data_IF_114076532979
#
_entry.id   IF_114076532979
#
_cell.length_a   1.000
_cell.length_b   1.000
_cell.length_c   1.000
_cell.angle_alpha   90.00
_cell.angle_beta   90.00
_cell.angle_gamma   90.00
#
_symmetry.space_group_name_H-M   'P 1'
#
loop_
_entity.id
_entity.type
_entity.pdbx_description
1 polymer ?
#
# COMPACT_ATOMS: atom_id res chain seq x y z
N UNK A 1 4.96 -52.88 3.66
CA UNK A 1 5.52 -51.91 4.35
C UNK A 1 5.15 -50.61 3.18
N UNK A 2 4.64 -50.27 3.16
CA UNK A 2 4.08 -48.67 2.38
C UNK A 2 5.18 -47.24 2.88
N UNK A 3 6.16 -47.00 2.63
CA UNK A 3 6.57 -45.61 2.73
C UNK A 3 5.52 -44.67 2.77
N UNK A 4 5.91 -43.88 3.77
CA UNK A 4 4.50 -42.12 3.54
C UNK A 4 5.42 -41.74 1.58
N UNK A 5 4.52 -40.74 1.03
CA UNK A 5 5.27 -40.00 0.60
C UNK A 5 6.12 -38.97 1.30
N UNK A 6 6.92 -38.97 0.49
CA UNK A 6 7.62 -37.84 1.28
C UNK A 6 7.39 -35.98 0.75
N UNK A 7 5.94 -35.63 1.10
CA UNK A 7 5.51 -34.43 0.57
C UNK A 7 7.00 -33.47 1.49
N UNK A 8 7.99 -32.97 0.90
CA UNK A 8 8.65 -32.28 0.60
C UNK A 8 7.38 -30.73 1.02
N UNK A 9 7.73 -30.12 2.35
CA UNK A 9 7.50 -28.97 2.78
C UNK A 9 8.68 -28.23 2.21
N UNK A 10 7.35 -27.25 1.18
CA UNK A 10 7.76 -25.84 0.29
C UNK A 10 7.96 -25.38 1.35
N UNK A 11 9.26 -24.99 2.41
CA UNK A 11 9.49 -23.54 3.47
C UNK A 11 8.53 -22.75 2.96
N UNK A 12 7.64 -22.08 2.90
CA UNK A 12 6.84 -20.54 2.30
C UNK A 12 8.02 -19.81 3.06
N UNK A 13 9.07 -19.08 2.61
CA UNK A 13 9.87 -18.42 3.26
C UNK A 13 9.05 -17.36 2.72
N UNK A 14 8.63 -16.88 4.60
CA UNK A 14 7.82 -15.83 4.81
C UNK A 14 8.90 -14.56 4.44
N UNK A 15 9.85 -14.19 3.92
CA UNK A 15 9.79 -12.83 3.45
C UNK A 15 9.08 -11.66 3.88
N UNK A 16 9.45 -11.00 5.12
CA UNK A 16 8.56 -9.71 5.80
C UNK A 16 7.55 -9.11 5.28
N UNK A 17 6.47 -9.62 4.82
CA UNK A 17 5.69 -8.98 3.89
C UNK A 17 5.21 -7.80 4.30
N UNK A 18 5.68 -6.52 3.67
CA UNK A 18 6.08 -5.39 4.19
C UNK A 18 4.30 -5.26 3.21
N UNK A 19 3.44 -5.12 4.03
CA UNK A 19 1.87 -5.55 3.93
C UNK A 19 1.63 -3.51 3.85
N UNK A 20 2.75 -2.95 4.00
CA UNK A 20 2.29 -1.60 4.17
C UNK A 20 3.28 -0.95 2.86
N UNK A 21 2.46 -0.49 1.92
CA UNK A 21 3.06 0.24 0.83
C UNK A 21 4.17 1.80 1.60
N UNK A 22 5.28 0.76 1.28
CA UNK A 22 6.08 1.81 1.44
C UNK A 22 6.71 2.64 -0.02
N UNK A 23 6.35 3.72 0.03
CA UNK A 23 6.75 4.79 -1.04
C UNK A 23 8.17 4.48 -0.96
N UNK A 24 8.89 4.27 -1.96
CA UNK A 24 10.26 4.87 -2.14
C UNK A 24 10.95 5.44 -1.73
N UNK A 25 11.72 5.92 -0.74
CA UNK A 25 12.83 7.25 -0.89
C UNK A 25 13.52 7.27 -2.11
N UNK A 26 13.68 8.36 -2.70
CA UNK A 26 14.56 8.76 -4.36
C UNK A 26 15.73 9.25 -3.22
N UNK A 27 16.77 8.37 -3.48
CA UNK A 27 18.51 8.45 -4.05
C UNK A 27 18.64 9.87 -3.60
N UNK A 28 19.35 10.52 -2.77
CA UNK A 28 19.84 11.80 -3.05
C UNK A 28 21.10 11.62 -3.02
N UNK A 29 21.80 11.74 -4.18
CA UNK A 29 23.02 11.45 -4.88
C UNK A 29 23.67 13.19 -4.37
N UNK A 30 24.26 13.04 -3.68
CA UNK A 30 25.13 14.83 -3.08
C UNK A 30 26.27 14.26 -3.20
N UNK A 31 26.99 14.86 -4.41
CA UNK A 31 28.31 14.85 -5.33
C UNK A 31 28.17 16.42 -5.80
N UNK A 32 29.75 16.86 -4.70
CA UNK A 32 29.95 18.31 -4.59
C UNK A 32 31.24 17.83 -5.26
N UNK A 33 30.81 19.00 -6.65
CA UNK A 33 32.07 19.76 -7.80
C UNK A 33 32.05 21.19 -7.52
N UNK A 34 33.36 21.47 -7.40
CA UNK A 34 33.57 23.39 -7.13
C UNK A 34 33.33 23.54 -8.34
N UNK A 35 33.43 25.00 -8.71
CA UNK A 35 33.68 25.32 -10.52
C UNK A 35 34.95 26.34 -10.65
N UNK A 36 35.36 25.53 -11.51
CA UNK A 36 36.70 26.27 -12.19
C UNK A 36 36.42 27.30 -13.46
N UNK A 37 36.65 28.55 -13.33
CA UNK A 37 36.31 29.45 -14.22
C UNK A 37 37.40 29.57 -15.82
N UNK A 38 36.19 29.46 -16.52
CA UNK A 38 36.27 29.60 -18.15
C UNK A 38 36.06 30.51 -18.94
N UNK A 39 37.10 31.25 -19.28
CA UNK A 39 37.20 32.09 -19.97
C UNK A 39 36.28 32.43 -21.52
N UNK A 40 35.58 33.21 -21.89
CA UNK A 40 34.63 33.58 -22.59
C UNK A 40 35.79 33.52 -24.59
N UNK A 41 34.95 33.83 -25.11
CA UNK A 41 34.58 34.25 -26.29
C UNK A 41 33.05 34.52 -26.62
N UNK A 42 33.01 36.08 -27.20
CA UNK A 42 31.26 36.62 -27.59
C UNK A 42 31.24 35.97 -28.75
N UNK A 43 29.72 36.11 -28.42
CA UNK A 43 29.09 35.83 -30.21
C UNK A 43 28.21 36.76 -30.43
N UNK A 44 27.70 37.45 -31.43
CA UNK A 44 26.92 38.07 -32.25
C UNK A 44 25.86 38.12 -32.07
N UNK A 45 24.96 39.34 -32.24
CA UNK A 45 23.54 39.29 -31.82
C UNK A 45 22.69 38.66 -33.35
N UNK A 46 22.30 37.88 -32.60
CA UNK A 46 20.74 37.09 -32.91
C UNK A 46 19.49 37.30 -32.29
N UNK A 47 18.81 38.32 -32.88
CA UNK A 47 17.54 38.74 -32.58
C UNK A 47 16.87 37.72 -32.11
N UNK A 48 17.14 36.75 -31.06
CA UNK A 48 15.39 36.17 -30.32
C UNK A 48 14.71 36.67 -29.24
N UNK A 49 14.14 36.93 -29.29
CA UNK A 49 12.75 37.78 -27.58
C UNK A 49 13.25 36.88 -26.75
N UNK A 50 14.10 36.54 -26.21
CA UNK A 50 14.16 35.72 -24.91
C UNK A 50 13.16 37.04 -23.74
N UNK A 51 11.94 35.13 -22.81
CA UNK A 51 11.23 36.16 -22.56
C UNK A 51 12.06 36.27 -21.26
N UNK A 52 12.38 37.90 -20.31
CA UNK A 52 13.45 38.47 -19.54
C UNK A 52 12.85 37.61 -17.85
N UNK A 53 11.96 36.88 -17.99
CA UNK A 53 11.77 36.66 -16.75
C UNK A 53 11.98 34.86 -16.72
N UNK A 54 12.92 34.20 -15.99
CA UNK A 54 12.92 32.95 -15.60
C UNK A 54 11.02 32.11 -14.99
N UNK A 55 11.08 31.15 -15.84
CA UNK A 55 9.35 30.46 -15.52
C UNK A 55 10.31 30.03 -14.19
N UNK A 56 9.42 30.68 -13.24
CA UNK A 56 9.75 29.96 -11.88
C UNK A 56 8.38 28.94 -11.91
N UNK A 57 8.91 27.87 -11.72
CA UNK A 57 8.23 26.12 -11.37
C UNK A 57 8.02 26.48 -10.00
N UNK A 58 6.74 26.97 -9.71
CA UNK A 58 5.96 27.25 -8.27
C UNK A 58 5.43 25.74 -8.14
N UNK A 59 5.97 24.83 -6.87
CA UNK A 59 5.44 23.59 -6.69
C UNK A 59 3.88 23.80 -6.22
N UNK A 60 2.92 23.29 -7.13
CA UNK A 60 1.84 22.93 -7.01
C UNK A 60 1.22 22.05 -6.52
N UNK A 61 0.51 22.35 -4.99
CA UNK A 61 0.02 21.55 -3.43
C UNK A 61 -1.62 21.41 -3.69
N UNK A 62 -1.63 20.46 -3.74
CA UNK A 62 -3.13 19.82 -3.33
C UNK A 62 -3.22 19.85 -1.39
N UNK A 63 -4.90 20.49 -1.47
CA UNK A 63 -4.77 19.89 0.18
C UNK A 63 -6.22 19.53 0.07
N UNK A 64 -6.80 18.94 1.04
CA UNK A 64 -8.05 18.92 1.49
C UNK A 64 -8.44 17.98 2.76
N UNK A 65 -9.57 17.42 3.49
CA UNK A 65 -9.76 16.66 4.71
C UNK A 65 -10.38 15.42 4.34
N UNK A 66 -10.35 14.18 4.86
CA UNK A 66 -10.92 13.33 4.93
C UNK A 66 -12.23 13.30 5.51
N UNK A 67 -13.00 13.37 5.66
CA UNK A 67 -14.64 12.88 7.12
C UNK A 67 -15.40 11.67 6.96
N UNK A 68 -16.21 11.77 8.26
CA UNK A 68 -17.22 10.74 7.77
C UNK A 68 -18.41 11.54 7.37
N UNK A 69 -19.53 10.56 7.29
CA UNK A 69 -20.79 11.44 6.92
C UNK A 69 -21.57 12.38 7.67
N UNK A 70 -20.99 11.88 8.51
CA UNK A 70 -21.93 13.37 10.24
C UNK A 70 -20.83 14.48 9.97
N UNK A 71 -19.47 14.61 9.28
CA UNK A 71 -18.26 15.51 8.87
C UNK A 71 -17.52 15.26 10.12
N UNK A 72 -17.53 14.76 10.62
CA UNK A 72 -16.06 14.18 11.88
C UNK A 72 -15.34 13.32 11.30
N UNK A 73 -14.10 13.95 12.11
CA UNK A 73 -12.43 13.89 11.87
C UNK A 73 -12.26 12.35 11.44
N UNK A 74 -11.74 11.54 10.86
CA UNK A 74 -11.12 9.95 10.70
C UNK A 74 -9.90 10.08 11.60
N UNK A 75 -10.12 9.71 12.74
CA UNK A 75 -8.49 9.66 13.55
C UNK A 75 -7.51 8.80 13.17
N UNK A 76 -7.81 7.81 12.33
CA UNK A 76 -7.37 6.88 11.54
C UNK A 76 -6.30 7.50 10.00
N UNK A 77 -5.08 7.02 10.08
CA UNK A 77 -4.30 7.37 9.06
C UNK A 77 -5.11 6.87 7.82
N UNK A 78 -5.98 8.07 6.77
CA UNK A 78 -6.85 7.27 5.68
C UNK A 78 -5.13 7.56 4.79
N UNK A 79 -5.41 6.82 3.47
CA UNK A 79 -4.43 6.84 2.25
C UNK A 79 -5.15 7.58 1.05
N UNK A 80 -4.63 8.99 0.58
CA UNK A 80 -5.19 9.41 -0.61
C UNK A 80 -4.26 8.82 -1.74
N UNK A 81 -5.09 8.39 -2.67
CA UNK A 81 -4.86 8.02 -4.14
C UNK A 81 -5.21 9.02 -5.26
N UNK A 82 -4.31 9.10 -6.29
CA UNK A 82 -4.82 9.77 -7.56
C UNK A 82 -5.11 8.56 -8.18
N UNK A 83 -5.84 9.08 -9.00
CA UNK A 83 -6.52 7.94 -10.28
C UNK A 83 -6.42 8.51 -11.34
N UNK A 84 -5.31 8.16 -12.30
CA UNK A 84 -5.10 9.20 -13.47
C UNK A 84 -4.68 7.72 -14.48
N UNK A 85 -5.80 7.97 -15.57
CA UNK A 85 -5.94 6.93 -16.63
C UNK A 85 -6.23 5.75 -15.95
N UNK A 86 -7.33 5.24 -15.10
CA UNK A 86 -7.42 3.95 -14.57
C UNK A 86 -6.48 3.42 -13.53
N UNK A 87 -5.09 4.44 -13.45
CA UNK A 87 -3.96 3.91 -12.66
C UNK A 87 -4.08 4.51 -11.55
N UNK A 88 -4.23 3.59 -9.70
CA UNK A 88 -4.03 4.15 -8.79
C UNK A 88 -2.81 4.50 -8.48
N UNK A 89 -2.40 5.91 -7.64
CA UNK A 89 -1.04 6.05 -7.04
C UNK A 89 -1.31 6.63 -5.81
N UNK A 90 -0.61 6.47 -4.62
CA UNK A 90 -0.27 6.90 -3.61
C UNK A 90 0.49 8.34 -3.02
N UNK A 91 -0.38 9.41 -2.95
CA UNK A 91 0.43 10.37 -2.83
C UNK A 91 0.52 10.75 -1.77
N UNK A 92 -0.29 10.36 -0.46
CA UNK A 92 -0.31 10.92 1.07
C UNK A 92 -0.85 10.20 2.16
N UNK A 93 -1.07 10.54 3.09
CA UNK A 93 -1.54 9.88 4.41
C UNK A 93 -2.83 11.42 4.98
N UNK A 94 -3.38 11.42 5.59
CA UNK A 94 -3.88 12.02 6.41
C UNK A 94 -3.53 12.13 7.84
N UNK A 95 -3.27 13.04 8.63
CA UNK A 95 -3.31 13.71 9.82
C UNK A 95 -4.10 13.10 10.85
N UNK A 96 -4.29 13.25 12.00
CA UNK A 96 -5.10 12.91 13.05
C UNK A 96 -6.84 13.47 13.24
N UNK A 97 -6.53 14.56 12.25
CA UNK A 97 -7.82 15.52 12.12
C UNK A 97 -8.85 15.25 10.69
N UNK A 98 -7.85 14.55 9.64
CA UNK A 98 -8.41 14.09 8.76
C UNK A 98 -7.59 15.03 7.36
N UNK A 99 -6.62 15.77 7.79
CA UNK A 99 -6.13 17.01 6.94
C UNK A 99 -5.18 16.33 5.98
N UNK A 100 -4.69 16.48 4.50
CA UNK A 100 -3.73 15.87 4.05
C UNK A 100 -3.67 16.86 3.05
N UNK A 101 -2.20 17.24 2.45
CA UNK A 101 -1.26 17.56 1.91
C UNK A 101 -0.52 16.69 1.16
N UNK A 102 -0.35 17.15 -0.10
CA UNK A 102 0.69 16.80 -1.04
C UNK A 102 0.83 17.69 -2.32
N UNK A 103 2.59 17.53 -2.64
CA UNK A 103 2.58 18.49 -4.07
C UNK A 103 2.79 17.53 -4.95
N UNK A 104 2.16 17.93 -6.33
CA UNK A 104 2.29 17.70 -7.42
C UNK A 104 3.01 17.43 -8.11
N UNK A 105 4.03 16.08 -8.31
CA UNK A 105 5.33 15.82 -9.04
C UNK A 105 4.97 16.10 -10.36
N UNK A 106 6.13 16.65 -11.30
CA UNK A 106 6.00 16.36 -12.66
C UNK A 106 6.25 14.79 -13.30
N UNK A 107 5.34 14.50 -13.42
CA UNK A 107 5.85 12.78 -14.39
C UNK A 107 7.19 13.33 -15.38
N UNK A 108 7.99 12.06 -14.84
CA UNK A 108 9.02 12.21 -15.60
C UNK A 108 8.58 11.92 -17.17
N UNK A 109 9.29 12.43 -18.07
CA UNK A 109 8.50 11.82 -19.53
C UNK A 109 9.20 10.84 -20.14
N UNK A 110 8.37 9.80 -19.92
CA UNK A 110 9.37 8.55 -20.07
C UNK A 110 8.49 8.03 -21.84
N UNK A 111 9.15 8.04 -22.64
CA UNK A 111 9.10 7.91 -23.60
C UNK A 111 8.85 9.03 -24.57
N UNK A 112 10.29 9.16 -25.27
CA UNK A 112 10.04 9.81 -26.72
C UNK A 112 10.24 8.13 -27.15
N UNK A 113 9.21 8.01 -28.11
CA UNK A 113 8.98 7.07 -29.06
C UNK A 113 9.37 7.18 -30.39
N UNK A 114 10.49 7.10 -31.07
CA UNK A 114 11.13 8.11 -32.16
C UNK A 114 9.85 7.26 -32.85
N UNK A 115 9.58 8.14 -33.90
CA UNK A 115 8.95 7.05 -35.21
C UNK A 115 7.01 7.38 -35.45
N UNK A 116 6.33 8.13 -35.70
CA UNK A 116 5.61 8.60 -36.28
C UNK A 116 5.16 10.29 -37.05
N UNK A 117 5.40 10.57 -38.19
CA UNK A 117 5.24 11.81 -38.70
C UNK A 117 3.52 11.50 -38.78
N UNK A 118 2.94 12.45 -37.99
CA UNK A 118 2.02 13.35 -38.22
C UNK A 118 2.03 15.14 -38.12
N UNK A 119 1.81 15.85 -38.97
CA UNK A 119 1.54 17.04 -39.09
C UNK A 119 0.48 17.53 -39.08
N UNK A 120 -0.01 17.62 -37.79
CA UNK A 120 -1.27 18.69 -37.82
C UNK A 120 -1.13 19.69 -37.43
N UNK A 121 -0.22 20.88 -37.65
CA UNK A 121 -0.73 22.44 -37.36
C UNK A 121 -1.95 22.66 -36.60
N UNK A 122 -1.79 23.14 -35.32
CA UNK A 122 -2.73 24.02 -34.56
C UNK A 122 -2.18 24.85 -33.52
N UNK A 123 -1.41 25.83 -33.63
CA UNK A 123 -0.55 27.10 -32.87
C UNK A 123 -1.62 27.67 -31.81
N UNK A 124 -1.60 26.56 -30.64
CA UNK A 124 -2.44 26.87 -29.62
C UNK A 124 -1.04 26.78 -28.54
N UNK A 125 -0.92 28.03 -28.36
CA UNK A 125 0.50 28.19 -27.70
C UNK A 125 0.91 28.00 -26.18
N UNK A 126 -0.22 26.97 -25.27
CA UNK A 126 -0.15 26.48 -24.48
C UNK A 126 0.88 25.25 -24.15
N UNK A 127 2.06 25.54 -23.45
CA UNK A 127 2.91 24.70 -23.16
C UNK A 127 2.66 23.31 -22.63
N UNK A 128 2.77 22.16 -23.04
CA UNK A 128 2.49 21.11 -22.80
C UNK A 128 3.15 20.19 -21.87
N UNK A 129 3.78 21.30 -21.15
CA UNK A 129 4.79 20.92 -19.81
C UNK A 129 4.00 20.83 -18.34
N UNK A 130 2.74 21.53 -18.42
CA UNK A 130 2.16 22.21 -17.37
C UNK A 130 1.74 20.95 -16.36
N UNK A 131 2.13 21.06 -15.18
CA UNK A 131 1.93 19.80 -14.57
C UNK A 131 0.57 19.83 -14.37
N UNK A 132 -0.27 20.74 -13.90
CA UNK A 132 -2.02 21.13 -13.82
C UNK A 132 -2.53 20.27 -14.92
N UNK A 133 -1.87 20.12 -16.33
CA UNK A 133 -2.49 19.41 -17.15
C UNK A 133 -2.62 18.15 -17.55
N UNK A 134 -1.32 17.53 -16.60
CA UNK A 134 -1.33 15.93 -16.61
C UNK A 134 -2.51 15.40 -15.27
N UNK A 135 -2.84 16.34 -14.69
CA UNK A 135 -3.34 16.36 -13.71
C UNK A 135 -4.99 16.51 -14.12
N UNK A 136 -5.24 16.70 -15.12
CA UNK A 136 -6.51 17.30 -15.49
C UNK A 136 -8.03 16.22 -15.86
N UNK A 137 -7.33 14.62 -15.80
CA UNK A 137 -8.47 14.10 -15.98
C UNK A 137 -8.26 12.86 -14.69
N UNK A 138 -7.45 13.30 -13.62
CA UNK A 138 -7.10 12.65 -12.35
C UNK A 138 -8.41 12.94 -11.16
N UNK A 139 -8.74 11.84 -10.45
CA UNK A 139 -9.26 12.12 -9.62
C UNK A 139 -8.63 11.71 -8.22
N UNK A 140 -9.34 12.21 -6.94
CA UNK A 140 -8.61 11.66 -6.11
C UNK A 140 -9.92 11.11 -5.01
N UNK A 141 -9.06 9.70 -4.58
CA UNK A 141 -9.97 8.64 -3.58
C UNK A 141 -9.18 8.62 -2.32
N UNK A 142 -9.87 8.33 -1.22
CA UNK A 142 -9.47 8.46 0.22
C UNK A 142 -9.98 6.62 0.03
N UNK A 143 -8.37 6.20 0.74
CA UNK A 143 -8.44 4.44 0.78
C UNK A 143 -8.39 4.38 2.32
N UNK A 144 -9.48 4.01 2.92
CA UNK A 144 -9.45 2.63 4.37
C UNK A 144 -10.07 1.71 4.34
N UNK A 145 -9.33 0.26 4.65
CA UNK A 145 -9.94 -0.97 4.49
C UNK A 145 -11.64 -0.46 5.48
N UNK A 146 -12.52 -1.26 4.53
CA UNK A 146 -14.26 -1.21 5.72
C UNK A 146 -14.68 0.00 5.04
N UNK A 147 -14.15 0.94 4.44
CA UNK A 147 -14.67 2.24 3.34
C UNK A 147 -14.98 2.50 2.27
N UNK A 148 -16.02 2.85 1.64
CA UNK A 148 -16.23 3.27 0.62
C UNK A 148 -15.44 4.84 0.15
N UNK A 149 -15.61 5.49 -0.75
CA UNK A 149 -14.64 6.98 -0.52
C UNK A 149 -15.67 7.15 -1.72
N UNK A 150 -16.32 8.87 -1.53
CA UNK A 150 -16.82 9.30 -2.59
C UNK A 150 -15.35 10.24 -3.34
N UNK A 151 -15.35 10.37 -4.51
CA UNK A 151 -14.49 10.51 -5.55
C UNK A 151 -14.52 12.18 -5.94
N UNK A 152 -13.37 12.68 -5.73
CA UNK A 152 -13.10 14.48 -6.25
C UNK A 152 -12.17 14.68 -7.07
N UNK A 153 -12.56 15.15 -8.20
CA UNK A 153 -12.36 15.40 -10.03
C UNK A 153 -11.21 16.28 -9.29
N UNK A 154 -10.13 15.93 -10.08
CA UNK A 154 -9.03 17.78 -9.27
C UNK A 154 -8.68 18.65 -10.37
N UNK A 155 -9.56 18.46 -11.46
CA UNK A 155 -9.66 19.65 -12.83
C UNK A 155 -11.01 20.39 -12.36
N UNK A 156 -11.95 19.84 -11.27
CA UNK A 156 -13.32 20.62 -10.66
C UNK A 156 -12.75 21.91 -9.85
N UNK A 157 -11.57 21.43 -9.32
CA UNK A 157 -10.92 22.50 -7.85
C UNK A 157 -10.36 23.53 -8.48
N UNK A 158 -9.43 23.21 -9.80
CA UNK A 158 -8.54 23.83 -10.44
C UNK A 158 -9.01 24.84 -11.54
N UNK A 159 -9.60 25.97 -10.51
CA UNK A 159 -10.19 27.20 -11.24
C UNK A 159 -9.53 27.89 -11.33
N UNK A 160 -8.02 28.59 -10.35
CA UNK A 160 -7.44 29.21 -10.79
C UNK A 160 -6.09 28.48 -10.12
N UNK A 161 -4.92 28.59 -11.37
CA UNK A 161 -3.86 27.77 -11.77
C UNK A 161 -2.78 28.62 -10.85
N UNK A 162 -2.69 29.31 -9.83
CA UNK A 162 -2.13 30.16 -9.27
C UNK A 162 -1.09 29.76 -7.90
N UNK A 163 -1.43 28.93 -7.53
CA UNK A 163 -0.33 28.15 -5.95
C UNK A 163 -1.13 27.31 -4.96
N UNK A 164 -1.87 26.28 -5.16
CA UNK A 164 -2.30 25.66 -3.68
C UNK A 164 -3.90 25.40 -3.88
N UNK A 165 -4.12 23.92 -4.35
CA UNK A 165 -6.14 24.21 -4.38
C UNK A 165 -6.38 23.29 -3.42
N UNK A 166 -7.18 23.55 -2.73
CA UNK A 166 -8.28 23.08 -1.40
C UNK A 166 -9.08 22.33 -2.23
N UNK A 167 -9.21 20.68 -2.36
CA UNK A 167 -10.36 19.97 -3.15
C UNK A 167 -11.37 20.42 -2.13
N UNK A 168 -11.44 20.54 -0.44
CA UNK A 168 -12.44 20.23 -0.02
C UNK A 168 -12.22 19.19 0.90
N UNK A 169 -13.92 18.38 1.47
CA UNK A 169 -14.20 17.57 1.54
C UNK A 169 -14.34 16.21 0.89
N UNK A 170 -13.58 15.00 1.48
CA UNK A 170 -13.52 14.08 0.97
C UNK A 170 -14.28 13.08 1.56
N UNK A 171 -15.51 12.58 1.66
CA UNK A 171 -16.01 11.65 2.69
C UNK A 171 -16.21 10.34 2.16
N UNK A 172 -16.04 9.54 3.20
CA UNK A 172 -15.93 8.09 3.29
C UNK A 172 -17.18 7.00 4.03
N UNK A 173 -17.45 6.47 3.35
CA UNK A 173 -18.87 5.91 3.91
C UNK A 173 -18.57 4.40 4.38
N UNK A 174 -18.97 3.95 6.14
CA UNK A 174 -18.19 2.29 6.50
C UNK A 174 -19.65 1.78 5.10
N UNK A 175 -18.84 0.25 5.06
CA UNK A 175 -19.28 -0.51 4.24
C UNK A 175 -19.54 -1.45 4.82
N UNK A 176 -21.15 -2.15 5.25
CA UNK A 176 -21.47 -3.50 6.04
C UNK A 176 -21.56 -2.71 7.88
N UNK A 177 -21.21 -1.92 8.40
CA UNK A 177 -21.79 -1.69 9.81
C UNK A 177 -20.23 -1.99 10.23
N UNK A 178 -19.03 -1.70 9.65
CA UNK A 178 -17.59 -1.94 9.89
C UNK A 178 -16.98 -0.88 10.58
N UNK A 179 -17.71 0.20 10.88
CA UNK A 179 -17.35 1.87 11.57
C UNK A 179 -16.44 1.46 12.58
N UNK A 180 -17.25 1.17 13.82
CA UNK A 180 -16.32 -0.05 15.39
C UNK A 180 -15.44 -0.67 15.20
N UNK A 181 -14.96 -1.40 14.06
CA UNK A 181 -13.79 -2.22 14.09
C UNK A 181 -13.01 -1.52 13.32
N UNK A 182 -12.80 -0.79 12.51
CA UNK A 182 -12.05 -0.02 11.90
C UNK A 182 -11.29 1.36 12.48
N UNK A 183 -12.36 1.80 12.94
CA UNK A 183 -12.14 3.26 13.78
C UNK A 183 -11.86 2.51 15.53
N UNK A 184 -10.85 3.44 16.44
CA UNK A 184 -11.24 2.71 17.83
C UNK A 184 -11.86 4.02 18.41
N UNK A 185 -12.72 3.56 18.84
CA UNK A 185 -13.69 4.77 20.03
C UNK A 185 -12.97 4.91 21.03
N UNK A 186 -11.66 4.50 21.46
CA UNK A 186 -11.03 5.14 22.27
C UNK A 186 -9.89 5.98 21.88
N UNK A 187 -9.28 5.80 20.47
CA UNK A 187 -8.85 6.30 19.78
C UNK A 187 -9.61 8.37 19.26
N UNK A 188 -10.46 7.84 19.30
CA UNK A 188 -11.58 9.33 19.14
C UNK A 188 -11.43 10.16 20.17
N UNK A 189 -11.54 9.49 21.56
CA UNK A 189 -11.54 10.41 22.58
C UNK A 189 -10.23 10.70 23.20
N UNK A 190 -9.12 10.22 22.19
CA UNK A 190 -7.62 11.07 22.96
C UNK A 190 -7.56 12.41 22.75
N UNK A 191 -6.95 13.06 24.20
CA UNK A 191 -6.85 13.98 24.06
C UNK A 191 -5.90 15.30 23.05
N UNK A 192 -6.15 16.48 22.59
CA UNK A 192 -5.34 16.64 21.95
C UNK A 192 -3.76 16.71 21.81
N UNK A 193 -3.35 16.75 23.32
CA UNK A 193 -1.72 16.65 23.65
C UNK A 193 -1.32 15.39 23.02
N UNK A 194 -1.75 14.42 23.09
CA UNK A 194 -1.87 13.12 22.52
C UNK A 194 -1.85 12.60 21.28
N UNK A 195 -2.96 13.42 20.94
CA UNK A 195 -3.12 13.36 19.05
C UNK A 195 -2.01 14.08 18.47
N UNK A 196 -1.31 15.33 19.04
CA UNK A 196 -0.37 16.49 18.83
C UNK A 196 0.84 15.12 18.41
N UNK A 197 1.42 14.33 19.73
CA UNK A 197 2.42 13.62 19.63
C UNK A 197 2.10 12.42 18.26
N UNK A 198 1.09 12.21 18.08
CA UNK A 198 0.63 10.73 16.95
C UNK A 198 1.09 11.68 15.77
N UNK A 199 0.35 12.52 15.71
CA UNK A 199 0.93 13.60 14.35
C UNK A 199 2.27 13.92 14.25
N UNK A 200 2.66 14.43 15.41
CA UNK A 200 4.28 14.37 15.38
C UNK A 200 5.38 12.57 14.96
N UNK A 201 4.64 12.01 15.71
CA UNK A 201 5.21 10.76 14.89
C UNK A 201 4.77 10.31 12.96
N UNK A 202 3.85 10.67 12.99
CA UNK A 202 3.88 10.27 11.68
C UNK A 202 5.03 11.67 10.43
N UNK A 203 4.99 12.80 10.92
CA UNK A 203 6.19 13.50 10.44
C UNK A 203 7.15 12.99 10.69
N UNK A 204 7.73 12.42 11.82
CA UNK A 204 9.05 11.75 11.43
C UNK A 204 9.28 10.62 10.98
N UNK A 205 8.23 9.88 10.47
CA UNK A 205 8.27 8.73 9.93
C UNK A 205 8.06 8.88 8.20
N UNK A 206 7.21 10.30 7.90
CA UNK A 206 7.88 10.83 6.63
C UNK A 206 8.94 11.37 6.21
N UNK A 207 10.02 11.90 7.23
CA UNK A 207 11.14 12.01 7.34
C UNK A 207 11.83 11.00 7.43
N UNK A 208 11.77 9.81 7.27
CA UNK A 208 12.52 8.79 7.49
C UNK A 208 13.52 8.61 9.10
N UNK A 209 12.89 9.21 9.89
CA UNK A 209 13.20 9.35 11.15
C UNK A 209 12.75 8.38 12.22
N UNK A 210 13.12 7.05 11.70
CA UNK A 210 12.45 6.15 12.82
C UNK A 210 12.13 6.35 14.20
N UNK A 211 13.34 6.63 14.80
CA UNK A 211 13.57 6.59 16.75
C UNK A 211 13.02 7.71 17.02
N UNK A 212 12.62 8.55 16.29
CA UNK A 212 12.09 9.80 16.78
C UNK A 212 10.70 9.99 16.75
N UNK A 213 10.30 8.62 15.95
CA UNK A 213 9.09 8.69 15.29
C UNK A 213 8.36 7.93 16.69
N UNK A 214 8.73 6.24 17.00
CA UNK A 214 8.40 5.92 17.80
C UNK A 214 8.90 6.43 19.73
N UNK A 215 10.04 7.50 19.98
CA UNK A 215 9.65 8.59 20.88
C UNK A 215 8.41 9.01 20.71
N UNK A 216 7.58 9.62 19.93
CA UNK A 216 6.94 11.05 20.01
C UNK A 216 5.47 9.76 19.85
N UNK A 217 5.39 8.33 19.60
CA UNK A 217 4.75 7.53 19.78
C UNK A 217 4.58 7.07 20.89
N UNK A 218 5.50 6.86 21.90
CA UNK A 218 5.54 6.36 23.48
C UNK A 218 5.10 7.91 24.41
N UNK A 219 5.42 8.93 23.98
CA UNK A 219 4.75 10.29 24.74
C UNK A 219 3.32 10.34 24.66
N UNK A 220 2.96 9.92 23.06
CA UNK A 220 1.35 9.57 22.31
C UNK A 220 0.63 8.98 23.90
N UNK A 221 1.17 7.47 24.08
CA UNK A 221 0.86 6.47 24.68
C UNK A 221 0.62 6.72 25.97
N UNK A 222 1.93 7.24 26.74
CA UNK A 222 2.10 7.92 28.40
C UNK A 222 1.15 8.90 28.69
N UNK A 223 0.79 9.95 27.61
CA UNK A 223 -0.17 10.98 27.76
C UNK A 223 -1.83 10.31 27.82
N UNK A 224 -1.74 9.32 27.09
CA UNK A 224 -2.99 8.99 27.08
C UNK A 224 -2.89 7.24 26.91
N UNK A 225 -2.84 6.33 27.67
CA UNK A 225 -2.93 5.07 28.02
C UNK A 225 -3.89 4.09 27.28
N UNK A 226 -4.86 4.44 27.25
CA UNK A 226 -6.00 4.12 26.20
C UNK A 226 -6.30 4.84 24.43
N UNK A 227 -5.26 4.79 24.20
CA UNK A 227 -4.88 5.49 23.03
C UNK A 227 -4.47 4.08 22.18
N UNK A 228 -5.57 3.15 21.45
CA UNK A 228 -5.64 1.77 20.62
C UNK A 228 -4.86 2.42 19.61
N UNK A 229 -4.77 3.74 18.80
CA UNK A 229 -4.41 3.12 17.42
C UNK A 229 -2.39 3.86 17.44
N UNK A 230 -2.04 4.58 18.69
CA UNK A 230 -1.24 5.16 19.08
C UNK A 230 -0.38 3.90 19.65
N UNK A 231 -0.78 2.80 20.36
CA UNK A 231 -0.24 1.83 20.92
C UNK A 231 -0.31 0.20 19.27
N UNK A 232 -1.22 0.58 18.56
CA UNK A 232 -0.80 -0.11 17.31
C UNK A 232 0.28 0.60 16.19
N UNK A 233 0.27 1.34 16.20
CA UNK A 233 1.38 2.15 15.21
C UNK A 233 2.88 2.34 15.72
N UNK A 234 3.02 2.19 17.25
CA UNK A 234 4.36 2.19 18.16
C UNK A 234 4.41 0.51 17.70
N UNK A 235 3.25 -0.60 17.76
CA UNK A 235 3.70 -1.96 17.54
C UNK A 235 4.31 -2.30 15.92
N UNK A 236 3.52 -1.80 15.14
CA UNK A 236 4.34 -1.48 13.80
C UNK A 236 5.29 -1.10 13.81
N UNK A 237 5.40 0.42 13.92
CA UNK A 237 6.96 0.50 13.97
C UNK A 237 7.69 -0.04 15.11
N UNK A 238 7.85 -1.09 16.20
CA UNK A 238 8.71 -2.44 16.60
C UNK A 238 9.02 -3.21 15.49
N UNK A 239 8.07 -3.90 15.19
CA UNK A 239 7.73 -4.89 14.01
C UNK A 239 8.70 -4.46 12.93
N UNK A 240 8.79 -3.52 12.56
CA UNK A 240 9.17 -2.50 11.29
C UNK A 240 10.90 -2.87 11.45
N UNK A 241 11.48 -2.83 12.96
CA UNK A 241 12.91 -2.65 13.68
C UNK A 241 13.31 -3.91 13.93
N UNK A 242 12.79 -5.34 13.56
CA UNK A 242 12.61 -6.53 14.41
C UNK A 242 12.49 -6.90 15.89
N UNK A 243 11.72 -5.82 16.33
CA UNK A 243 11.45 -5.80 17.63
C UNK A 243 10.29 -6.51 18.34
N UNK A 244 10.08 -7.75 17.65
CA UNK A 244 9.00 -8.88 17.90
C UNK A 244 8.38 -8.51 19.51
N UNK A 245 9.17 -8.32 20.40
CA UNK A 245 8.64 -8.84 21.68
C UNK A 245 7.92 -7.44 22.03
N UNK A 246 8.46 -6.13 21.43
CA UNK A 246 7.99 -4.85 21.66
C UNK A 246 7.11 -4.63 20.97
N UNK A 247 6.65 -5.31 19.34
CA UNK A 247 5.31 -5.22 18.75
C UNK A 247 4.40 -5.56 19.34
N UNK A 248 4.53 -7.01 19.85
CA UNK A 248 3.78 -7.90 20.66
C UNK A 248 2.98 -7.42 21.76
N UNK A 249 4.10 -6.95 22.66
CA UNK A 249 3.53 -6.22 23.80
C UNK A 249 2.63 -4.91 23.70
N UNK A 250 2.78 -4.17 22.74
CA UNK A 250 2.50 -2.98 21.56
C UNK A 250 0.65 -3.20 21.19
N UNK A 251 0.52 -4.15 19.98
CA UNK A 251 -0.29 -4.64 20.00
C UNK A 251 -1.33 -5.33 21.08
N UNK A 252 -0.93 -6.04 22.23
CA UNK A 252 -1.75 -6.09 22.94
C UNK A 252 -2.36 -4.91 23.97
N UNK A 253 -1.41 -4.13 23.79
CA UNK A 253 -1.98 -2.85 24.64
C UNK A 253 -3.30 -2.24 23.95
N UNK A 254 -3.16 -2.30 22.57
CA UNK A 254 -3.68 -1.34 21.77
C UNK A 254 -5.16 -2.68 22.07
N UNK A 255 -5.05 -3.70 21.99
CA UNK A 255 -6.53 -4.54 22.35
C UNK A 255 -7.03 -4.32 23.71
N UNK A 256 -6.14 -4.34 24.64
CA UNK A 256 -6.33 -4.00 26.04
C UNK A 256 -7.35 -2.02 26.21
N UNK A 257 -6.88 -1.76 25.15
CA UNK A 257 -7.69 -0.56 25.57
C UNK A 257 -9.02 -0.62 24.76
N UNK A 258 -8.67 -1.34 23.49
CA UNK A 258 -9.88 -1.47 22.45
C UNK A 258 -9.76 -2.57 21.86
N UNK A 259 -10.56 -3.64 22.60
CA UNK A 259 -10.93 -5.02 21.83
C UNK A 259 -11.51 -5.08 20.87
N UNK A 260 -12.52 -3.93 20.24
CA UNK A 260 -13.06 -4.13 19.05
C UNK A 260 -12.30 -3.52 17.87
N UNK A 261 -10.96 -3.12 18.38
CA UNK A 261 -10.52 -2.52 17.03
C UNK A 261 -9.52 -2.98 16.81
N UNK A 262 -9.73 -3.70 15.15
CA UNK A 262 -9.17 -5.05 14.23
C UNK A 262 -7.94 -4.69 13.64
N UNK A 263 -7.29 -3.34 13.69
CA UNK A 263 -6.17 -3.54 13.37
C UNK A 263 -4.39 -4.40 13.73
N UNK A 264 -5.21 -3.99 15.39
CA UNK A 264 -3.57 -4.91 16.20
C UNK A 264 -3.80 -6.59 15.65
N UNK A 265 -5.35 -6.97 15.37
CA UNK A 265 -4.95 -8.58 15.36
C UNK A 265 -4.11 -8.81 14.21
N UNK A 266 -4.29 -7.89 13.21
CA UNK A 266 -3.49 -8.15 12.10
C UNK A 266 -1.69 -8.13 12.46
N UNK A 267 -1.36 -6.89 13.31
CA UNK A 267 0.13 -7.42 13.48
C UNK A 267 0.64 -8.39 14.50
N UNK A 268 -0.53 -8.99 15.59
CA UNK A 268 -0.37 -10.17 16.08
C UNK A 268 -0.34 -11.05 15.46
N UNK A 269 -1.43 -11.51 14.34
CA UNK A 269 -1.23 -12.32 13.39
C UNK A 269 -0.01 -12.62 12.24
N UNK A 270 0.47 -11.46 11.87
CA UNK A 270 1.47 -11.52 11.02
C UNK A 270 3.07 -12.16 12.48
N UNK A 271 2.81 -11.44 13.56
CA UNK A 271 4.03 -11.98 14.69
C UNK A 271 3.92 -13.72 14.48
N UNK A 272 2.82 -14.05 14.88
CA UNK A 272 2.42 -15.05 14.91
C UNK A 272 2.98 -16.85 13.55
N UNK A 273 2.47 -15.77 12.77
CA UNK A 273 2.76 -16.26 11.26
C UNK A 273 4.52 -16.43 11.14
N UNK A 274 4.94 -15.25 11.51
CA UNK A 274 6.54 -15.41 11.51
C UNK A 274 7.46 -16.39 12.51
N UNK A 275 6.30 -16.69 13.29
CA UNK A 275 6.94 -17.85 14.40
C UNK A 275 6.07 -19.03 13.80
N UNK A 276 5.89 -19.29 12.57
CA UNK A 276 4.98 -20.64 12.50
C UNK A 276 3.71 -20.77 13.26
N UNK A 277 3.16 -20.10 14.38
CA UNK A 277 2.74 -20.71 15.15
C UNK A 277 0.89 -20.55 14.43
N UNK A 278 0.80 -21.49 13.14
CA UNK A 278 -0.42 -21.32 12.05
C UNK A 278 -1.50 -21.16 12.85
N UNK A 279 -2.00 -22.05 13.79
CA UNK A 279 -3.22 -21.97 14.52
C UNK A 279 -3.44 -20.54 15.39
N UNK A 280 -2.69 -19.66 15.96
CA UNK A 280 -2.74 -18.91 16.28
C UNK A 280 -3.12 -17.42 15.15
N UNK A 281 -2.46 -17.53 14.57
CA UNK A 281 -2.78 -16.72 12.94
C UNK A 281 -3.88 -17.24 12.48
N UNK A 282 -4.45 -18.36 12.35
CA UNK A 282 -6.12 -18.85 11.69
C UNK A 282 -6.79 -18.34 12.32
N UNK A 283 -6.62 -18.65 14.40
CA UNK A 283 -7.77 -17.59 15.00
C UNK A 283 -8.01 -16.24 15.50
N UNK A 284 -6.88 -15.31 15.36
CA UNK A 284 -6.29 -14.34 15.14
C UNK A 284 -6.81 -13.25 13.98
N UNK A 285 -6.86 -14.38 12.93
CA UNK A 285 -7.67 -13.67 11.53
C UNK A 285 -9.09 -13.52 11.24
N UNK A 286 -9.48 -14.84 12.11
CA UNK A 286 -10.57 -15.46 12.14
C UNK A 286 -11.29 -14.04 13.06
N UNK A 287 -10.69 -14.07 14.08
CA UNK A 287 -11.30 -12.53 15.12
C UNK A 287 -11.55 -11.49 14.42
N UNK A 288 -10.78 -11.07 13.69
CA UNK A 288 -10.36 -9.96 12.71
C UNK A 288 -11.47 -10.10 11.37
N UNK A 289 -11.12 -10.77 10.67
CA UNK A 289 -12.32 -10.91 9.58
C UNK A 289 -14.03 -11.37 10.01
N UNK A 290 -14.41 -11.53 10.95
CA UNK A 290 -15.63 -11.42 11.55
C UNK A 290 -15.87 -9.99 12.13
N UNK A 291 -14.79 -9.27 12.17
CA UNK A 291 -15.41 -7.97 12.49
C UNK A 291 -15.32 -7.53 11.46
N UNK A 292 -14.53 -7.44 10.58
CA UNK A 292 -14.09 -6.86 9.17
C UNK A 292 -13.93 -7.55 8.33
N UNK A 293 -15.03 -8.17 7.56
CA UNK A 293 -13.89 -8.93 5.96
C UNK A 293 -13.31 -8.27 5.15
N UNK A 294 -13.29 -6.76 5.24
CA UNK A 294 -12.61 -6.17 4.23
C UNK A 294 -10.86 -5.86 4.09
N UNK A 295 -10.60 -6.72 4.61
CA UNK A 295 -8.67 -6.75 4.77
C UNK A 295 -7.86 -8.12 4.00
N UNK A 296 -8.04 -7.79 2.64
CA UNK A 296 -6.86 -8.56 2.42
C UNK A 296 -5.60 -8.81 2.52
N UNK A 297 -5.04 -8.68 3.58
CA UNK A 297 -4.25 -9.03 4.15
C UNK A 297 -4.57 -9.90 5.19
N UNK A 298 -5.66 -9.99 5.98
CA UNK A 298 -5.68 -10.70 7.07
C UNK A 298 -6.61 -12.33 6.19
N UNK A 299 -7.20 -12.45 5.57
CA UNK A 299 -7.32 -13.26 4.31
C UNK A 299 -6.09 -13.81 3.40
N UNK A 300 -5.44 -13.19 3.43
CA UNK A 300 -3.71 -14.05 2.74
C UNK A 300 -3.20 -14.93 4.02
N UNK A 301 -3.13 -14.12 5.82
CA UNK A 301 -2.25 -14.77 6.89
C UNK A 301 -3.29 -15.77 6.75
N UNK A 302 -4.76 -15.67 7.00
CA UNK A 302 -5.48 -16.73 7.61
C UNK A 302 -5.43 -18.09 5.97
N UNK A 303 -5.09 -17.71 4.93
CA UNK A 303 -5.25 -18.82 3.41
C UNK A 303 -3.38 -18.93 3.90
N UNK A 304 -2.68 -18.47 4.37
CA UNK A 304 -1.16 -19.37 4.86
C UNK A 304 -1.20 -20.06 5.68
N UNK A 305 -1.70 -19.87 6.88
CA UNK A 305 -2.00 -20.96 8.28
C UNK A 305 -2.63 -21.33 7.61
N UNK A 306 -3.70 -21.72 6.94
CA UNK A 306 -4.91 -22.48 6.50
C UNK A 306 -3.88 -23.77 5.80
N UNK A 307 -3.43 -23.44 4.64
CA UNK A 307 -2.03 -24.25 4.07
C UNK A 307 -1.21 -24.91 4.32
N UNK A 308 -0.91 -23.58 6.01
CA UNK A 308 0.57 -25.12 6.58
C UNK A 308 -0.05 -25.90 7.41
N UNK A 309 -1.25 -25.80 7.98
CA UNK A 309 -2.32 -26.98 8.59
C UNK A 309 -2.32 -28.00 7.40
N UNK A 310 -2.37 -27.99 6.31
CA UNK A 310 -2.64 -28.90 5.24
C UNK A 310 -4.32 -28.67 5.23
N UNK A 311 -5.04 -27.64 5.32
CA UNK A 311 -6.47 -27.67 5.28
C UNK A 311 -6.46 -26.74 3.70
N UNK A 312 -6.28 -27.39 2.59
CA UNK A 312 -5.96 -26.97 1.26
C UNK A 312 -7.46 -26.31 1.31
N UNK A 313 -8.35 -27.03 1.21
CA UNK A 313 -9.75 -25.88 0.99
C UNK A 313 -10.28 -24.86 1.42
N UNK A 314 -10.03 -25.35 2.56
CA UNK A 314 -10.24 -23.87 3.45
C UNK A 314 -9.33 -22.60 3.10
N UNK A 315 -8.18 -23.03 2.74
CA UNK A 315 -7.02 -21.63 2.24
C UNK A 315 -7.63 -21.60 1.15
N UNK A 316 -7.84 -22.29 -0.13
CA UNK A 316 -8.52 -21.95 -1.04
C UNK A 316 -9.78 -20.81 -0.84
N UNK A 317 -10.67 -21.00 -0.03
CA UNK A 317 -11.49 -20.40 0.17
C UNK A 317 -11.02 -18.62 1.03
N UNK A 318 -9.93 -19.16 1.59
CA UNK A 318 -9.39 -17.61 2.13
C UNK A 318 -8.97 -16.70 1.25
N UNK A 319 -8.34 -17.63 0.06
CA UNK A 319 -7.32 -16.41 -0.57
C UNK A 319 -8.89 -16.47 -1.92
N UNK A 320 -9.48 -16.95 -2.36
CA UNK A 320 -10.75 -16.37 -3.25
C UNK A 320 -11.43 -15.40 -2.77
N UNK A 321 -11.43 -15.45 -1.35
CA UNK A 321 -12.07 -14.26 -0.37
C UNK A 321 -11.12 -12.84 -0.26
N UNK A 322 -9.93 -13.45 -0.44
CA UNK A 322 -8.78 -12.18 -0.35
C UNK A 322 -8.93 -11.60 -1.65
N UNK A 323 -9.15 -12.19 -2.65
CA UNK A 323 -9.08 -11.92 -4.16
C UNK A 323 -10.63 -10.91 -4.26
N UNK A 324 -11.71 -11.49 -3.94
CA UNK A 324 -12.72 -10.81 -4.28
C UNK A 324 -13.09 -9.09 -3.40
N UNK A 325 -12.58 -9.38 -2.55
CA UNK A 325 -12.11 -7.64 -1.18
C UNK A 325 -10.89 -7.19 -1.88
N UNK A 326 -9.75 -7.27 -3.18
CA UNK A 326 -8.74 -6.85 -3.22
C UNK A 326 -8.80 -6.91 -4.88
N UNK A 327 -10.06 -5.82 -5.76
CA UNK A 327 -10.02 -6.10 -7.13
C UNK A 327 -8.98 -5.53 -7.89
N UNK A 328 -8.02 -4.85 -7.15
CA UNK A 328 -6.85 -3.67 -7.79
C UNK A 328 -5.70 -4.58 -7.55
N UNK A 329 -5.60 -5.84 -6.90
CA UNK A 329 -4.94 -6.63 -6.52
C UNK A 329 -3.46 -6.04 -6.10
N UNK A 330 -3.61 -5.06 -5.09
CA UNK A 330 -2.96 -5.04 -4.04
C UNK A 330 -1.83 -5.94 -3.23
N UNK A 331 -2.86 -6.41 -3.20
CA UNK A 331 -2.00 -7.70 -2.22
C UNK A 331 -1.97 -9.19 -3.69
N UNK A 332 -0.76 -8.78 -4.48
CA UNK A 332 -0.36 -10.10 -5.07
C UNK A 332 0.17 -11.36 -4.74
N UNK A 333 0.19 -11.51 -3.49
CA UNK A 333 0.42 -12.28 -3.04
C UNK A 333 -0.89 -13.50 -2.78
N UNK A 334 -2.15 -13.02 -2.66
CA UNK A 334 -3.13 -13.67 -2.64
C UNK A 334 -3.28 -14.41 -3.77
N UNK A 335 -2.95 -14.02 -5.27
CA UNK A 335 -3.05 -14.92 -6.18
C UNK A 335 -1.51 -16.33 -5.79
N UNK A 336 -0.71 -15.49 -5.30
CA UNK A 336 0.58 -16.93 -5.20
C UNK A 336 -0.19 -17.71 -4.40
N UNK A 337 -0.79 -17.39 -3.62
CA UNK A 337 -1.20 -18.09 -2.77
C UNK A 337 -2.75 -19.44 -2.95
N UNK A 338 -3.11 -18.85 -3.90
CA UNK A 338 -4.07 -19.48 -4.66
C UNK A 338 -3.53 -20.52 -5.53
N UNK A 339 -2.11 -20.01 -6.14
CA UNK A 339 -1.60 -20.82 -6.92
C UNK A 339 -1.07 -22.26 -6.46
N UNK A 340 -0.18 -22.09 -5.15
CA UNK A 340 0.33 -22.84 -4.35
C UNK A 340 -0.90 -23.83 -3.76
N UNK A 341 -2.46 -23.19 -3.65
CA UNK A 341 -3.32 -24.29 -2.66
C UNK A 341 -3.32 -25.29 -4.20
N UNK A 342 -3.74 -24.73 -5.24
CA UNK A 342 -4.42 -25.74 -6.26
C UNK A 342 -3.40 -26.35 -7.04
N UNK A 343 -2.36 -25.70 -7.08
CA UNK A 343 -1.03 -27.07 -7.10
C UNK A 343 -1.17 -28.01 -5.86
N UNK A 344 -1.45 -27.82 -4.84
CA UNK A 344 -1.43 -28.97 -3.44
C UNK A 344 -2.55 -29.83 -3.98
N UNK A 345 -3.44 -29.29 -3.95
CA UNK A 345 -4.94 -29.91 -5.06
C UNK A 345 -4.95 -30.88 -6.73
N UNK A 346 -3.27 -30.81 -7.12
CA UNK A 346 -3.53 -30.95 -8.17
C UNK A 346 -3.61 -30.26 -9.59
N UNK A 347 -5.10 -29.34 -9.41
CA UNK A 347 -5.13 -28.38 -10.68
C UNK A 347 -3.74 -27.71 -11.27
N UNK A 348 -3.18 -27.83 -11.36
CA UNK A 348 -1.48 -27.31 -12.61
C UNK A 348 -2.44 -26.57 -13.36
N UNK A 349 -3.70 -26.40 -13.97
CA UNK A 349 -3.90 -25.51 -14.74
C UNK A 349 -4.50 -24.27 -14.32
N UNK A 350 -5.32 -24.19 -13.40
CA UNK A 350 -5.72 -23.25 -12.55
C UNK A 350 -4.31 -22.45 -11.46
N UNK A 351 -3.53 -23.58 -11.31
CA UNK A 351 -2.13 -23.10 -10.57
C UNK A 351 -1.19 -22.00 -11.24
N UNK A 352 -1.15 -22.70 -12.75
CA UNK A 352 -0.11 -21.77 -13.19
C UNK A 352 -0.87 -20.45 -14.06
N UNK A 353 -2.29 -20.17 -13.99
CA UNK A 353 -3.10 -18.84 -14.70
C UNK A 353 -2.71 -18.31 -13.23
N UNK A 354 -2.93 -18.60 -12.14
CA UNK A 354 -2.74 -17.60 -10.65
C UNK A 354 -1.72 -17.20 -10.18
N UNK A 355 -0.25 -18.46 -10.96
CA UNK A 355 0.75 -18.05 -10.83
C UNK A 355 1.57 -16.82 -11.83
N UNK A 356 0.95 -16.68 -13.02
CA UNK A 356 0.80 -15.65 -13.82
C UNK A 356 0.94 -14.51 -13.85
N UNK A 357 -0.79 -14.46 -12.73
CA UNK A 357 -1.48 -13.08 -12.51
C UNK A 357 -0.43 -12.75 -11.30
N UNK A 358 -0.11 -13.50 -10.32
CA UNK A 358 0.93 -13.09 -9.36
C UNK A 358 2.38 -12.35 -9.89
N UNK A 359 2.51 -12.79 -10.72
CA UNK A 359 3.93 -12.11 -11.34
C UNK A 359 4.09 -11.06 -12.89
N UNK A 360 2.08 -10.41 -13.13
CA UNK A 360 2.05 -9.74 -13.29
C UNK A 360 1.29 -8.38 -12.58
N UNK A 361 0.95 -8.75 -11.40
CA UNK A 361 0.54 -7.37 -10.21
C UNK A 361 2.04 -7.46 -9.64
N UNK A 362 3.13 -8.41 -9.98
CA UNK A 362 3.96 -7.64 -8.63
C UNK A 362 4.78 -7.04 -9.44
N UNK A 363 5.10 -5.84 -7.96
CA UNK A 363 6.67 -5.65 -8.72
C UNK A 363 7.76 -5.62 -8.20
N UNK A 364 8.02 -6.33 -7.18
CA UNK A 364 9.13 -7.00 -6.66
C UNK A 364 10.26 -7.74 -7.41
N UNK A 365 11.18 -7.36 -7.40
CA UNK A 365 12.58 -8.31 -8.64
C UNK A 365 12.21 -10.06 -7.80
N UNK A 366 12.40 -9.88 -6.52
CA UNK A 366 12.26 -11.50 -5.76
C UNK A 366 10.68 -11.88 -5.91
N UNK A 367 9.69 -11.40 -5.94
CA UNK A 367 8.22 -12.29 -6.22
C UNK A 367 8.41 -12.75 -7.29
N UNK A 368 9.17 -11.76 -8.67
CA UNK A 368 8.90 -12.66 -10.27
C UNK A 368 9.55 -13.57 -9.87
N UNK A 369 11.14 -13.47 -9.11
CA UNK A 369 11.85 -15.00 -10.08
C UNK A 369 11.33 -15.59 -8.62
N UNK A 370 10.53 -15.97 -7.39
CA UNK A 370 9.58 -16.69 -6.92
C UNK A 370 8.62 -17.55 -7.81
N UNK A 371 7.65 -16.24 -8.67
CA UNK A 371 7.25 -16.47 -8.89
C UNK A 371 7.45 -17.56 -10.30
N UNK A 372 8.54 -17.08 -11.50
CA UNK A 372 9.12 -17.84 -12.29
C UNK A 372 9.14 -19.39 -11.91
N UNK A 373 9.85 -19.45 -10.58
CA UNK A 373 10.53 -20.78 -10.29
C UNK A 373 9.14 -21.88 -9.56
N UNK A 374 8.22 -21.41 -9.31
CA UNK A 374 6.91 -22.08 -9.35
C UNK A 374 5.79 -22.75 -10.11
N UNK A 375 5.98 -21.78 -11.06
CA UNK A 375 5.60 -21.54 -12.32
C UNK A 375 6.13 -23.15 -12.92
N UNK A 376 7.29 -22.70 -12.74
CA UNK A 376 8.20 -23.96 -13.94
C UNK A 376 8.05 -25.09 -13.19
N UNK A 377 8.06 -25.33 -12.32
CA UNK A 377 7.24 -26.40 -10.97
C UNK A 377 6.08 -27.15 -11.31
N UNK A 378 4.89 -26.32 -11.44
CA UNK A 378 3.87 -26.67 -11.95
C UNK A 378 3.49 -26.94 -12.93
N UNK A 379 4.42 -26.83 -13.88
CA UNK A 379 4.53 -27.20 -15.60
C UNK A 379 4.84 -28.25 -15.66
N UNK A 380 5.92 -28.89 -15.31
CA UNK A 380 6.53 -29.75 -14.94
C UNK A 380 5.62 -30.97 -14.43
N UNK A 381 4.88 -30.84 -13.21
CA UNK A 381 4.18 -31.65 -12.52
C UNK A 381 2.79 -32.10 -13.40
N UNK A 382 2.29 -30.91 -13.92
CA UNK A 382 1.32 -30.86 -15.16
C UNK A 382 1.57 -31.90 -15.96
N UNK A 383 3.05 -31.82 -16.68
CA UNK A 383 3.18 -32.85 -17.86
C UNK A 383 3.00 -34.77 -17.34
N UNK A 384 3.93 -34.24 -16.44
CA UNK A 384 4.30 -35.67 -15.53
C UNK A 384 2.74 -36.64 -15.56
N UNK A 385 2.00 -35.59 -14.75
CA UNK A 385 0.54 -36.40 -14.35
C UNK A 385 -0.23 -36.74 -16.10
N UNK A 386 -0.14 -35.36 -17.08
CA UNK A 386 -0.66 -36.30 -18.21
C UNK A 386 -0.08 -37.32 -19.28
N UNK A 387 1.46 -37.47 -18.79
CA UNK A 387 2.44 -39.00 -18.88
C UNK A 387 1.78 -40.07 -18.05
N UNK A 388 1.04 -40.44 -16.96
CA UNK A 388 0.89 -40.85 -16.20
C UNK A 388 -1.21 -41.36 -16.03
N UNK A 389 -1.49 -40.74 -16.99
CA UNK A 389 -2.69 -41.20 -17.39
C UNK A 389 -2.37 -41.57 -19.30
N UNK A 390 -1.61 -41.50 -19.89
CA UNK A 390 -1.75 -41.72 -21.15
C UNK A 390 -1.20 -43.63 -21.53
N UNK A 391 -0.61 -43.46 -20.44
CA UNK A 391 -0.19 -44.71 -20.66
C UNK A 391 -1.06 -46.19 -20.35
N UNK A 392 -1.61 -46.78 -21.40
CA UNK A 392 -2.59 -47.70 -20.92
C UNK A 392 -2.09 -49.16 -20.65
N UNK A 393 -2.84 -49.84 -19.69
CA UNK A 393 -2.63 -50.92 -18.93
C UNK A 393 -2.47 -52.54 -20.05
#
# INVERSE_FOLDING_TARGET
MKTPPVVSALAILLFPVAIYAQGRPGSVNTGGSKPTPSTNPMPTPGTRTENPFPEIDRPLFISGKVVLPDGSPVAESVTIQSICGGRKRVETFTDSRGNFSFELKKKPNTMAIQGADISSSSDDGFSKNNTAFQYRNCELEASLPGFSSEVVQIAATMSSMIESTDVGRIVIHPIGGSEASVLSATSLAAPGSAKKAMDKAREHEKKNKIEDAEKSLQKAVEIYPQYAAAWTELGRLQYTKHDSAGAQHSFQQALAADPKYAKPYLGLAQLEAESAHWQNTVDLTNKLLAMNSSYPAAWLLQGIGRYNLQQFDAAEVSARSGLKVDPDHRVPRLEHLLGLVLAGKKDYVQAAEHMRAFMNYSTQPADLAEGQKMLTEIEKRSAQANLSTESPK
#
